data_IF_735887911942
#
_entry.id   IF_735887911942
#
_cell.length_a   1.000
_cell.length_b   1.000
_cell.length_c   1.000
_cell.angle_alpha   90.00
_cell.angle_beta   90.00
_cell.angle_gamma   90.00
#
_symmetry.space_group_name_H-M   'P 1'
#
loop_
_entity.id
_entity.type
_entity.pdbx_description
1 polymer ?
#
# COMPACT_ATOMS: atom_id res chain seq x y z
N UNK A 1 -4.33 27.20 -2.58
CA UNK A 1 -3.91 25.94 -2.52
C UNK A 1 -2.60 25.54 -2.52
N UNK A 2 -1.70 24.62 -2.50
CA UNK A 2 -0.57 24.29 -2.98
C UNK A 2 -0.68 23.90 -4.23
N UNK A 3 -0.12 24.22 -5.33
CA UNK A 3 0.35 23.62 -6.09
C UNK A 3 1.79 22.64 -6.41
N UNK A 4 1.72 21.99 -7.22
CA UNK A 4 3.04 21.24 -7.81
C UNK A 4 3.46 22.01 -9.27
N UNK A 5 4.37 22.45 -9.29
CA UNK A 5 5.19 23.36 -10.34
C UNK A 5 6.41 22.78 -10.88
N UNK A 6 6.37 21.77 -11.53
CA UNK A 6 7.62 20.94 -12.45
C UNK A 6 7.95 21.45 -13.86
N UNK A 7 9.08 22.14 -13.59
CA UNK A 7 10.04 22.30 -14.90
C UNK A 7 11.17 21.15 -15.13
N UNK A 8 10.76 20.85 -16.47
CA UNK A 8 11.61 19.83 -16.97
C UNK A 8 12.93 20.24 -17.90
N UNK A 9 14.10 19.87 -17.13
CA UNK A 9 15.37 20.08 -18.36
C UNK A 9 15.67 19.00 -18.62
N UNK A 10 16.59 18.80 -20.03
CA UNK A 10 16.81 17.54 -20.82
C UNK A 10 18.32 17.66 -20.10
N UNK A 11 19.01 17.07 -19.96
CA UNK A 11 20.80 17.23 -19.79
C UNK A 11 21.57 17.36 -21.43
N UNK A 12 22.01 18.71 -20.96
CA UNK A 12 23.17 18.72 -22.41
C UNK A 12 24.22 17.81 -22.87
N UNK A 13 24.12 17.08 -23.55
CA UNK A 13 25.40 15.95 -24.16
C UNK A 13 25.00 14.44 -23.01
N UNK A 14 23.56 14.38 -23.17
CA UNK A 14 22.91 13.22 -22.24
C UNK A 14 21.73 12.95 -22.61
N UNK A 15 21.23 12.59 -23.95
CA UNK A 15 19.40 12.24 -24.33
C UNK A 15 18.87 11.27 -23.51
N UNK A 16 19.43 10.64 -22.39
CA UNK A 16 18.98 9.75 -22.03
C UNK A 16 18.92 10.21 -20.31
N UNK A 17 19.11 11.91 -20.01
CA UNK A 17 18.78 12.20 -18.70
C UNK A 17 18.71 13.28 -18.44
N UNK A 18 17.38 13.55 -17.16
CA UNK A 18 16.47 14.95 -17.54
C UNK A 18 16.37 15.16 -16.05
N UNK A 19 16.27 16.76 -15.36
CA UNK A 19 16.32 16.95 -14.26
C UNK A 19 14.77 17.71 -14.19
N UNK A 20 14.42 17.71 -13.29
CA UNK A 20 13.06 18.26 -12.97
C UNK A 20 13.08 19.09 -11.66
N UNK A 21 13.01 20.45 -12.23
CA UNK A 21 12.96 21.10 -10.94
C UNK A 21 11.34 21.39 -10.31
N UNK A 22 10.83 20.74 -9.00
CA UNK A 22 9.94 20.83 -8.32
C UNK A 22 9.53 21.43 -6.83
N UNK A 23 9.09 22.08 -7.68
CA UNK A 23 8.38 23.57 -6.42
C UNK A 23 6.47 23.18 -6.16
N UNK A 24 6.68 23.42 -4.56
CA UNK A 24 5.28 22.98 -4.12
C UNK A 24 5.31 21.83 -3.03
N UNK A 25 4.55 21.23 -3.18
CA UNK A 25 3.90 19.85 -2.23
C UNK A 25 3.55 18.76 -3.04
N UNK A 26 4.07 17.40 -2.38
CA UNK A 26 3.51 16.27 -2.89
C UNK A 26 2.42 15.50 -2.56
N UNK A 27 1.41 16.02 -2.90
CA UNK A 27 0.34 15.00 -2.40
C UNK A 27 -0.93 14.38 -3.33
N UNK A 28 -2.10 13.98 -2.65
CA UNK A 28 -3.04 13.17 -3.14
C UNK A 28 -3.76 13.75 -4.59
N UNK A 29 -3.63 15.08 -3.99
CA UNK A 29 -3.81 16.31 -5.19
C UNK A 29 -3.24 16.79 -6.60
N UNK A 30 -1.74 16.49 -6.16
CA UNK A 30 -0.47 16.99 -7.25
C UNK A 30 -0.17 15.68 -7.72
N UNK A 31 0.11 14.22 -7.37
CA UNK A 31 -0.07 13.19 -7.61
C UNK A 31 -0.49 12.98 -8.89
N UNK A 32 -1.19 12.91 -9.14
CA UNK A 32 -1.80 13.38 -10.72
C UNK A 32 -0.85 14.16 -11.78
N UNK A 33 -0.84 15.16 -11.53
CA UNK A 33 0.45 16.18 -12.61
C UNK A 33 1.65 15.53 -12.26
N UNK A 34 2.19 15.02 -11.13
CA UNK A 34 3.24 14.60 -11.24
C UNK A 34 3.69 13.21 -11.78
N UNK A 35 3.10 12.43 -11.64
CA UNK A 35 2.53 10.81 -12.69
C UNK A 35 2.70 11.35 -14.04
N UNK A 36 1.63 12.06 -14.33
CA UNK A 36 1.69 12.24 -16.18
C UNK A 36 3.23 12.92 -16.17
N UNK A 37 3.53 13.89 -15.76
CA UNK A 37 4.61 14.47 -16.01
C UNK A 37 6.27 13.10 -16.37
N UNK A 38 6.08 12.45 -15.22
CA UNK A 38 7.45 11.40 -15.31
C UNK A 38 6.68 10.68 -16.49
N UNK A 39 5.69 10.28 -16.59
CA UNK A 39 4.90 8.92 -18.10
C UNK A 39 5.92 9.78 -19.29
N UNK A 40 5.54 11.29 -19.54
CA UNK A 40 5.90 11.57 -20.66
C UNK A 40 7.45 11.69 -21.00
N UNK A 41 8.35 11.93 -19.06
CA UNK A 41 9.52 11.99 -19.60
C UNK A 41 10.22 10.64 -20.35
N UNK A 42 8.74 9.29 -19.34
CA UNK A 42 9.85 7.70 -20.26
C UNK A 42 9.15 7.85 -21.30
N UNK A 43 8.41 8.29 -21.59
CA UNK A 43 7.39 8.25 -23.46
C UNK A 43 8.71 8.91 -24.26
N UNK A 44 9.47 9.83 -23.55
CA UNK A 44 10.51 10.49 -24.64
C UNK A 44 11.86 9.55 -24.48
N UNK A 45 11.48 8.98 -23.95
CA UNK A 45 13.38 7.66 -23.71
C UNK A 45 13.97 7.99 -22.65
N UNK A 46 13.82 8.58 -21.94
CA UNK A 46 14.60 9.40 -20.65
C UNK A 46 14.43 8.06 -19.57
N UNK A 47 15.21 7.55 -19.09
CA UNK A 47 15.46 6.34 -18.46
C UNK A 47 16.71 7.11 -17.07
N UNK A 48 17.04 8.01 -16.51
CA UNK A 48 17.96 8.65 -15.72
C UNK A 48 17.06 9.66 -15.36
N UNK A 49 16.49 9.92 -14.25
CA UNK A 49 16.46 11.50 -13.75
C UNK A 49 16.84 11.80 -12.06
N UNK A 50 16.98 12.98 -12.48
CA UNK A 50 17.13 13.90 -11.21
C UNK A 50 16.23 14.68 -10.38
N UNK A 51 15.44 14.90 -9.61
CA UNK A 51 14.70 15.49 -8.57
C UNK A 51 15.27 16.69 -7.91
N UNK A 52 15.22 17.46 -8.14
CA UNK A 52 15.33 18.63 -7.35
C UNK A 52 14.04 19.06 -6.27
N UNK A 53 13.89 19.31 -5.20
CA UNK A 53 13.49 19.11 -4.00
C UNK A 53 13.94 20.28 -3.03
N UNK A 54 14.57 21.32 -3.89
CA UNK A 54 14.93 21.95 -2.62
C UNK A 54 13.43 23.16 -2.78
N UNK A 55 12.64 23.00 -3.76
CA UNK A 55 11.11 23.60 -3.62
C UNK A 55 10.16 23.71 -3.08
N UNK A 56 10.72 21.57 -2.65
CA UNK A 56 9.05 21.36 -1.84
C UNK A 56 9.09 21.51 -0.39
N UNK A 57 8.01 21.65 -0.38
CA UNK A 57 7.54 22.04 1.56
C UNK A 57 7.18 20.96 1.68
N UNK A 58 6.57 20.00 1.60
CA UNK A 58 6.06 18.69 2.16
C UNK A 58 5.42 17.75 1.29
N UNK A 59 5.63 16.17 1.92
CA UNK A 59 5.29 15.16 0.60
C UNK A 59 4.50 14.18 1.69
N UNK A 60 3.54 13.88 1.27
CA UNK A 60 2.24 13.15 1.90
C UNK A 60 2.69 11.69 1.63
N UNK A 61 1.81 10.92 2.34
CA UNK A 61 2.07 9.31 1.91
C UNK A 61 1.62 8.64 0.05
N UNK A 62 0.73 9.69 0.39
CA UNK A 62 0.60 9.69 -1.62
C UNK A 62 1.62 9.91 -2.33
N UNK A 63 2.12 10.93 -2.02
CA UNK A 63 3.41 11.71 -2.68
C UNK A 63 4.91 10.73 -2.60
N UNK A 64 4.96 10.35 -1.19
CA UNK A 64 6.51 9.16 -1.38
C UNK A 64 5.78 7.50 -1.69
N UNK A 65 4.29 6.69 -2.13
CA UNK A 65 4.49 5.69 -2.59
C UNK A 65 4.56 6.33 -4.26
N UNK A 66 4.22 7.44 -4.12
CA UNK A 66 4.44 7.97 -6.17
C UNK A 66 5.84 7.58 -6.14
N UNK A 67 6.71 8.20 -5.17
CA UNK A 67 7.93 8.21 -5.63
C UNK A 67 8.54 7.32 -5.82
N UNK A 68 8.26 6.48 -4.55
CA UNK A 68 9.25 4.73 -4.89
C UNK A 68 8.77 3.96 -6.32
N UNK A 69 7.58 3.97 -6.93
CA UNK A 69 6.80 3.49 -8.06
C UNK A 69 7.93 4.00 -9.11
N UNK A 70 7.96 5.20 -8.85
CA UNK A 70 8.52 5.49 -10.02
C UNK A 70 10.24 5.50 -10.01
N UNK A 71 10.67 5.43 -8.85
CA UNK A 71 12.60 4.90 -8.56
C UNK A 71 12.64 3.46 -9.31
N UNK A 72 11.52 2.52 -9.23
CA UNK A 72 11.42 1.29 -9.60
C UNK A 72 11.47 1.28 -10.46
N UNK A 73 10.78 2.03 -11.36
CA UNK A 73 10.06 2.05 -12.87
C UNK A 73 11.10 2.29 -13.45
N UNK A 74 12.10 3.46 -13.31
CA UNK A 74 13.25 4.11 -13.58
C UNK A 74 14.26 2.92 -13.56
N UNK A 75 14.70 2.22 -12.53
CA UNK A 75 15.57 1.36 -12.27
C UNK A 75 15.37 0.01 -13.28
N UNK A 76 13.86 -0.21 -13.72
CA UNK A 76 13.42 -1.13 -14.42
C UNK A 76 14.01 -0.93 -15.99
N UNK A 77 14.01 0.71 -15.99
CA UNK A 77 14.19 0.76 -17.74
C UNK A 77 15.55 1.00 -17.72
N UNK A 78 16.49 0.14 -17.10
CA UNK A 78 17.95 0.14 -17.31
C UNK A 78 18.79 2.08 -17.08
N UNK A 79 18.31 2.52 -15.98
CA UNK A 79 18.57 3.86 -15.72
C UNK A 79 18.13 3.60 -13.83
N UNK A 80 18.03 4.66 -13.57
CA UNK A 80 17.34 5.32 -12.01
C UNK A 80 16.85 6.63 -12.13
N UNK A 81 16.51 6.68 -11.05
CA UNK A 81 16.26 8.20 -9.91
C UNK A 81 16.72 8.54 -8.98
N UNK A 82 17.48 9.56 -8.76
CA UNK A 82 17.87 10.32 -7.92
C UNK A 82 17.52 11.81 -7.21
N UNK A 83 17.16 11.96 -6.12
CA UNK A 83 17.14 12.75 -5.33
C UNK A 83 18.19 14.04 -4.85
N UNK A 84 18.28 15.49 -5.48
CA UNK A 84 19.13 16.13 -4.88
C UNK A 84 18.23 17.71 -3.87
N UNK A 85 19.23 17.89 -2.91
CA UNK A 85 18.79 18.98 -2.23
C UNK A 85 17.39 18.88 -1.30
N UNK A 86 17.37 17.60 -0.71
CA UNK A 86 16.11 16.74 -0.04
C UNK A 86 15.63 17.97 1.33
N UNK A 87 15.05 18.74 1.19
CA UNK A 87 14.61 19.38 2.80
C UNK A 87 14.60 18.20 3.71
N UNK A 88 15.01 19.10 5.23
CA UNK A 88 15.60 18.30 6.26
C UNK A 88 14.06 17.03 6.89
N UNK A 89 12.99 18.06 6.89
CA UNK A 89 11.59 17.36 6.80
C UNK A 89 11.71 16.21 6.05
N UNK A 90 11.66 16.36 5.19
CA UNK A 90 11.47 15.12 3.90
C UNK A 90 12.23 14.17 3.92
N UNK A 91 13.66 14.20 4.15
CA UNK A 91 14.83 13.07 4.55
C UNK A 91 14.49 12.45 5.63
N UNK A 92 14.16 13.06 7.09
CA UNK A 92 13.64 12.22 8.33
C UNK A 92 12.28 11.30 8.44
N UNK A 93 11.52 11.70 7.15
CA UNK A 93 9.97 11.25 6.72
C UNK A 93 10.59 10.05 6.00
N UNK A 94 11.85 10.12 4.91
CA UNK A 94 12.12 9.07 4.58
C UNK A 94 13.10 7.98 5.48
N UNK A 95 13.36 8.44 6.43
CA UNK A 95 14.80 7.74 6.91
C UNK A 95 13.63 6.87 8.29
N UNK A 96 12.37 7.90 8.78
CA UNK A 96 11.74 7.03 9.46
C UNK A 96 10.67 5.47 8.89
N UNK A 97 10.29 5.95 7.74
CA UNK A 97 9.55 4.84 7.07
C UNK A 97 11.26 3.57 6.59
N UNK A 98 11.92 4.45 6.18
CA UNK A 98 12.99 3.07 5.93
C UNK A 98 13.40 3.24 4.85
N UNK A 99 12.90 4.02 3.75
CA UNK A 99 12.49 4.27 2.26
C UNK A 99 14.25 4.76 1.47
N UNK A 100 14.89 4.55 2.49
CA UNK A 100 16.73 5.33 1.82
C UNK A 100 17.17 4.04 1.06
N UNK A 101 16.35 2.64 0.69
CA UNK A 101 16.95 1.51 -0.10
C UNK A 101 16.70 2.08 -1.59
N UNK A 102 15.62 3.04 -1.63
CA UNK A 102 14.62 2.90 -2.82
C UNK A 102 15.48 4.31 -3.70
N UNK A 103 15.98 5.07 -2.79
CA UNK A 103 16.37 6.55 -3.15
C UNK A 103 17.60 7.14 -2.88
N UNK A 104 18.38 6.79 -4.67
CA UNK A 104 19.83 7.15 -4.37
C UNK A 104 19.67 8.99 -4.25
N UNK A 105 19.99 9.20 -2.86
CA UNK A 105 20.39 10.67 -2.18
C UNK A 105 21.26 11.70 -2.80
N UNK A 106 21.60 12.43 -3.14
CA UNK A 106 23.01 12.99 -4.24
C UNK A 106 23.12 14.33 -3.02
N UNK A 107 24.27 15.11 -3.14
CA UNK A 107 23.96 16.58 -2.83
C UNK A 107 23.84 18.06 -3.87
N UNK A 108 24.34 17.18 -5.06
CA UNK A 108 24.15 18.15 -6.25
C UNK A 108 24.01 17.33 -7.93
N UNK A 109 23.69 18.01 -8.42
CA UNK A 109 23.31 17.43 -9.88
C UNK A 109 24.54 16.61 -10.76
N UNK A 110 25.26 16.75 -10.50
CA UNK A 110 26.70 16.12 -11.04
C UNK A 110 26.87 14.37 -10.57
N UNK A 111 27.16 14.53 -8.91
CA UNK A 111 27.11 13.51 -8.93
C UNK A 111 25.71 12.55 -8.88
N UNK A 112 24.53 13.04 -8.90
CA UNK A 112 23.51 12.51 -8.99
C UNK A 112 23.45 11.78 -10.44
N UNK A 113 24.07 12.61 -11.43
CA UNK A 113 24.29 12.32 -12.96
C UNK A 113 25.10 10.99 -13.17
N UNK A 114 26.42 11.30 -12.00
CA UNK A 114 27.64 9.94 -11.96
C UNK A 114 27.06 8.63 -11.71
N UNK A 115 26.21 9.37 -10.35
CA UNK A 115 25.71 7.87 -9.43
C UNK A 115 24.85 6.78 -10.57
N UNK A 116 23.91 7.93 -11.35
CA UNK A 116 23.13 6.75 -12.32
C UNK A 116 23.44 6.44 -13.17
N UNK A 117 25.10 7.28 -14.26
CA UNK A 117 25.94 6.48 -14.96
C UNK A 117 26.08 5.06 -14.47
N UNK A 118 26.68 5.44 -13.56
CA UNK A 118 27.66 3.88 -12.81
C UNK A 118 26.43 2.63 -12.76
N UNK A 119 25.44 3.15 -12.19
CA UNK A 119 24.48 2.09 -11.76
C UNK A 119 24.03 1.40 -12.52
N UNK A 120 23.93 2.25 -14.31
CA UNK A 120 23.78 1.72 -15.38
C UNK A 120 24.60 0.41 -16.03
N UNK A 121 26.04 0.59 -15.22
CA UNK A 121 26.91 0.04 -15.84
C UNK A 121 27.24 -1.22 -14.76
N UNK A 122 26.48 -1.33 -13.71
CA UNK A 122 26.53 -2.17 -12.46
C UNK A 122 24.93 -2.97 -12.51
N UNK A 123 24.89 -4.14 -12.99
CA UNK A 123 24.33 -4.97 -12.68
C UNK A 123 24.41 -5.84 -11.27
N UNK A 124 23.46 -6.53 -10.95
CA UNK A 124 23.98 -6.78 -9.23
C UNK A 124 24.53 -8.37 -9.09
N UNK A 125 25.56 -8.08 -8.76
CA UNK A 125 26.33 -9.44 -7.83
C UNK A 125 25.47 -9.41 -6.27
N UNK A 126 24.62 -10.32 -5.95
CA UNK A 126 23.90 -10.18 -4.54
C UNK A 126 24.86 -10.84 -3.50
N UNK A 127 25.18 -10.25 -2.11
CA UNK A 127 25.65 -10.73 -0.85
C UNK A 127 24.87 -10.27 -0.01
N UNK A 128 23.90 -11.28 0.43
CA UNK A 128 23.56 -11.24 1.52
C UNK A 128 23.70 -12.06 2.89
N UNK A 129 24.20 -11.85 3.97
CA UNK A 129 24.71 -12.89 4.92
C UNK A 129 23.94 -13.89 5.39
N UNK A 130 24.10 -15.29 4.92
CA UNK A 130 23.45 -16.42 5.32
C UNK A 130 23.35 -17.21 6.10
N UNK A 131 22.23 -17.80 6.64
CA UNK A 131 22.50 -19.02 7.52
C UNK A 131 21.45 -20.36 7.13
N UNK A 132 22.51 -21.78 7.66
CA UNK A 132 21.96 -22.98 6.86
C UNK A 132 20.49 -23.32 6.34
N UNK A 133 20.42 -24.19 5.50
CA UNK A 133 19.39 -25.03 5.56
C UNK A 133 19.48 -26.58 5.29
N UNK A 134 18.77 -26.97 6.05
CA UNK A 134 18.93 -29.03 6.29
C UNK A 134 17.51 -29.41 5.77
N UNK A 135 17.68 -30.26 4.64
CA UNK A 135 16.64 -30.90 4.03
C UNK A 135 16.66 -32.29 3.85
N UNK A 136 15.77 -33.54 3.82
CA UNK A 136 15.42 -34.46 3.27
C UNK A 136 14.62 -34.45 2.64
N UNK A 137 13.71 -35.20 1.15
CA UNK A 137 13.55 -35.25 0.02
C UNK A 137 12.54 -35.89 0.06
N UNK A 138 12.29 -35.19 -1.98
CA UNK A 138 11.12 -35.34 -2.76
C UNK A 138 11.08 -36.96 -3.68
N UNK A 139 9.54 -36.83 -3.42
CA UNK A 139 8.91 -38.45 -4.41
C UNK A 139 8.10 -38.07 -5.69
N UNK A 140 8.09 -38.56 -6.92
CA UNK A 140 7.55 -38.26 -7.85
C UNK A 140 6.56 -39.43 -8.55
N UNK A 141 5.77 -38.54 -9.60
CA UNK A 141 5.48 -39.35 -10.67
C UNK A 141 3.80 -38.95 -11.25
N UNK A 142 3.40 -38.94 -12.60
CA UNK A 142 3.67 -39.67 -13.69
C UNK A 142 2.86 -40.07 -14.36
N UNK A 143 1.83 -40.46 -15.80
CA UNK A 143 2.24 -39.49 -16.27
C UNK A 143 1.13 -39.82 -17.80
N UNK A 144 1.00 -38.88 -18.86
CA UNK A 144 0.28 -39.75 -20.07
C UNK A 144 -0.93 -39.30 -20.02
N UNK A 145 -1.79 -39.00 -21.07
CA UNK A 145 -1.90 -38.92 -22.58
C UNK A 145 -3.04 -39.10 -23.26
N UNK A 146 -2.78 -38.56 -24.30
CA UNK A 146 -4.13 -38.96 -25.56
C UNK A 146 -5.50 -39.18 -25.74
N UNK A 147 -6.55 -38.44 -26.11
CA UNK A 147 -6.62 -38.20 -28.04
C UNK A 147 -7.85 -38.53 -28.69
N UNK A 148 -8.42 -37.93 -29.78
CA UNK A 148 -9.57 -38.30 -30.61
C UNK A 148 -10.85 -37.21 -31.25
N UNK A 149 -11.32 -37.03 -32.45
CA UNK A 149 -12.14 -36.22 -32.93
C UNK A 149 -13.46 -36.90 -33.62
N UNK A 150 -13.93 -36.24 -34.74
CA UNK A 150 -13.95 -34.86 -35.19
C UNK A 150 -15.58 -34.41 -35.29
N UNK A 151 -16.55 -34.54 -36.11
CA UNK A 151 -16.26 -33.76 -37.78
C UNK A 151 -18.05 -33.10 -38.00
N UNK A 152 -17.93 -32.26 -39.02
CA UNK A 152 -18.58 -31.71 -40.27
C UNK A 152 -20.01 -31.10 -39.53
N UNK A 153 -20.60 -30.09 -39.88
CA UNK A 153 -20.69 -29.21 -41.01
C UNK A 153 -21.63 -28.19 -40.97
N UNK A 154 -21.66 -27.39 -41.54
CA UNK A 154 -21.34 -26.50 -42.84
C UNK A 154 -21.64 -24.69 -42.84
N UNK A 155 -21.57 -23.97 -44.23
CA UNK A 155 -21.53 -22.66 -44.30
C UNK A 155 -22.88 -22.19 -44.69
N UNK A 156 -23.22 -20.69 -45.27
CA UNK A 156 -21.74 -19.87 -46.42
C UNK A 156 -22.25 -18.60 -45.78
N UNK A 157 -20.90 -18.15 -46.07
CA UNK A 157 -21.09 -16.84 -46.54
C UNK A 157 -21.11 -15.23 -45.94
N UNK A 158 -19.78 -14.72 -46.01
CA UNK A 158 -18.60 -13.71 -46.23
C UNK A 158 -17.97 -13.16 -45.48
N UNK A 159 -16.56 -13.24 -46.07
CA UNK A 159 -15.42 -11.89 -45.22
C UNK A 159 -15.09 -10.99 -46.93
N UNK A 160 -14.11 -10.34 -46.66
CA UNK A 160 -12.59 -10.67 -46.00
C UNK A 160 -12.46 -9.16 -45.22
N UNK A 161 -10.86 -8.98 -44.54
CA UNK A 161 -10.45 -9.98 -43.64
C UNK A 161 -9.17 -9.29 -43.46
N UNK A 162 -8.74 -9.21 -42.07
CA UNK A 162 -7.52 -9.93 -41.42
C UNK A 162 -7.12 -10.04 -40.17
N UNK A 163 -7.52 -11.67 -40.13
CA UNK A 163 -6.26 -12.26 -39.21
C UNK A 163 -5.38 -11.72 -38.34
N UNK A 164 -5.24 -12.67 -37.02
CA UNK A 164 -5.66 -13.21 -36.37
C UNK A 164 -4.73 -13.62 -35.14
N UNK A 165 -5.08 -14.17 -33.80
CA UNK A 165 -6.02 -15.04 -33.15
C UNK A 165 -5.85 -14.60 -31.37
N UNK A 166 -7.11 -14.89 -30.69
CA UNK A 166 -6.76 -14.86 -29.49
C UNK A 166 -8.07 -14.75 -28.55
N UNK A 167 -8.88 -15.52 -28.37
CA UNK A 167 -10.57 -15.19 -28.07
C UNK A 167 -10.76 -15.20 -26.97
N UNK A 168 -10.29 -14.67 -25.62
CA UNK A 168 -10.99 -15.06 -24.90
C UNK A 168 -12.73 -14.31 -24.62
N UNK A 169 -13.72 -14.92 -24.57
CA UNK A 169 -15.10 -14.46 -24.72
C UNK A 169 -15.23 -13.41 -22.77
N UNK A 170 -15.24 -12.01 -23.09
CA UNK A 170 -15.85 -10.93 -22.46
C UNK A 170 -17.05 -10.33 -22.72
N UNK A 171 -18.13 -9.70 -22.03
CA UNK A 171 -17.98 -9.43 -20.83
C UNK A 171 -18.25 -11.39 -20.00
N UNK A 172 -17.28 -11.05 -18.57
CA UNK A 172 -17.68 -12.08 -17.61
C UNK A 172 -17.76 -11.84 -16.49
N UNK A 173 -18.84 -12.33 -15.87
CA UNK A 173 -18.93 -12.94 -14.34
C UNK A 173 -17.83 -13.41 -13.60
N UNK A 174 -16.84 -12.89 -12.70
CA UNK A 174 -15.72 -13.52 -11.55
C UNK A 174 -16.23 -13.39 -10.14
N UNK A 175 -16.95 -14.49 -9.86
CA UNK A 175 -16.91 -14.47 -8.01
C UNK A 175 -15.93 -14.03 -7.85
N UNK A 176 -15.75 -12.85 -6.73
CA UNK A 176 -14.37 -12.43 -5.93
C UNK A 176 -14.20 -13.37 -4.90
N UNK A 177 -12.98 -14.09 -5.02
CA UNK A 177 -12.69 -15.17 -3.01
C UNK A 177 -12.39 -13.89 -2.30
N UNK A 178 -12.35 -12.74 -2.46
CA UNK A 178 -12.00 -12.07 -1.04
C UNK A 178 -14.04 -11.73 -0.52
N UNK A 179 -14.88 -11.57 -1.31
CA UNK A 179 -15.76 -11.14 -0.34
C UNK A 179 -17.25 -12.15 -1.39
N UNK A 180 -16.90 -12.92 -2.03
CA UNK A 180 -18.41 -13.81 -2.61
C UNK A 180 -18.65 -12.76 -3.74
N UNK A 181 -18.80 -11.53 -4.21
CA UNK A 181 -19.29 -10.38 -4.76
C UNK A 181 -18.70 -10.85 -6.19
N UNK A 182 -19.73 -10.91 -7.22
CA UNK A 182 -20.38 -10.90 -8.86
C UNK A 182 -19.73 -9.86 -9.53
N UNK A 183 -18.30 -9.92 -10.17
CA UNK A 183 -17.37 -8.56 -10.20
C UNK A 183 -17.56 -8.89 -12.12
N UNK A 184 -18.57 -8.06 -13.09
CA UNK A 184 -18.63 -7.94 -14.54
C UNK A 184 -17.00 -7.59 -14.88
N UNK A 185 -16.16 -8.11 -15.42
CA UNK A 185 -15.19 -7.78 -16.23
C UNK A 185 -15.49 -7.84 -17.85
N UNK A 186 -15.31 -6.28 -18.52
CA UNK A 186 -15.37 -6.39 -19.69
C UNK A 186 -14.36 -6.46 -20.40
N UNK A 187 -12.88 -6.74 -20.21
CA UNK A 187 -11.67 -7.04 -21.16
C UNK A 187 -10.57 -7.61 -20.00
N UNK A 188 -9.65 -8.26 -20.47
CA UNK A 188 -8.43 -8.92 -20.12
C UNK A 188 -7.61 -7.83 -19.68
N UNK A 189 -7.28 -7.93 -18.37
CA UNK A 189 -6.13 -7.30 -17.25
C UNK A 189 -6.22 -7.24 -15.67
N UNK A 190 -6.03 -5.78 -15.25
CA UNK A 190 -6.15 -6.01 -13.89
C UNK A 190 -7.01 -5.41 -13.88
N UNK A 191 -8.01 -5.81 -12.33
CA UNK A 191 -9.36 -5.26 -11.89
C UNK A 191 -9.38 -4.99 -10.67
N UNK A 192 -10.21 -4.54 -10.06
CA UNK A 192 -10.48 -4.76 -8.86
C UNK A 192 -11.74 -4.39 -8.04
N UNK A 193 -12.45 -5.47 -7.34
CA UNK A 193 -13.86 -6.00 -6.91
C UNK A 193 -14.07 -4.80 -6.29
N UNK A 194 -15.19 -4.53 -6.10
CA UNK A 194 -15.95 -2.68 -6.30
C UNK A 194 -16.53 -2.74 -4.60
N UNK A 195 -16.88 -4.30 -3.61
CA UNK A 195 -16.98 -4.25 -2.32
C UNK A 195 -15.70 -4.17 -1.81
N UNK A 196 -14.20 -4.96 -2.09
CA UNK A 196 -13.48 -5.34 -1.11
C UNK A 196 -12.02 -5.57 -1.57
N UNK A 197 -12.52 -4.52 -2.51
CA UNK A 197 -11.03 -4.36 -3.43
C UNK A 197 -10.08 -5.11 -3.98
N UNK A 198 -9.63 -6.60 -3.16
CA UNK A 198 -9.27 -7.53 -4.20
C UNK A 198 -8.66 -7.63 -5.44
N UNK A 199 -7.66 -7.74 -5.82
CA UNK A 199 -6.82 -7.43 -7.29
C UNK A 199 -7.09 -8.73 -8.18
N UNK A 200 -7.32 -8.72 -9.31
CA UNK A 200 -7.95 -9.78 -10.07
C UNK A 200 -7.06 -9.43 -11.08
N UNK A 201 -6.38 -10.47 -11.51
CA UNK A 201 -5.48 -10.31 -13.13
C UNK A 201 -6.17 -11.53 -13.89
N UNK A 202 -7.09 -10.94 -14.72
CA UNK A 202 -7.81 -11.57 -15.48
C UNK A 202 -7.12 -11.79 -17.23
N UNK A 203 -6.62 -13.43 -17.71
CA UNK A 203 -5.88 -12.99 -18.90
C UNK A 203 -6.55 -13.11 -20.22
N UNK A 204 -5.89 -13.26 -21.44
CA UNK A 204 -6.87 -13.32 -22.87
C UNK A 204 -7.12 -14.77 -22.82
N UNK A 205 -6.67 -15.87 -22.04
CA UNK A 205 -7.57 -17.07 -21.96
C UNK A 205 -9.10 -17.08 -21.11
N UNK A 206 -9.40 -16.36 -20.67
CA UNK A 206 -10.44 -16.22 -19.63
C UNK A 206 -10.01 -16.67 -18.37
N UNK A 207 -8.74 -16.89 -17.93
CA UNK A 207 -8.30 -17.37 -16.59
C UNK A 207 -7.98 -16.49 -15.73
N UNK A 208 -8.10 -16.66 -14.74
CA UNK A 208 -8.22 -15.50 -13.63
C UNK A 208 -7.10 -16.03 -12.21
N UNK A 209 -6.33 -14.91 -12.62
CA UNK A 209 -5.10 -15.07 -11.12
C UNK A 209 -5.63 -14.08 -10.09
N UNK A 210 -5.86 -14.68 -8.65
CA UNK A 210 -6.48 -13.83 -7.99
C UNK A 210 -5.09 -13.61 -7.17
N UNK A 211 -4.77 -11.64 -7.29
CA UNK A 211 -3.51 -11.08 -6.01
C UNK A 211 -3.81 -11.42 -5.12
N UNK A 212 -2.88 -12.11 -4.26
CA UNK A 212 -2.67 -12.00 -2.87
C UNK A 212 -2.31 -10.53 -2.67
N UNK A 213 -3.78 -9.51 -2.10
CA UNK A 213 -3.66 -8.52 -1.87
C UNK A 213 -3.40 -8.79 -0.14
N UNK A 214 -2.89 -8.29 0.18
CA UNK A 214 -2.39 -8.49 1.68
C UNK A 214 -3.78 -6.92 2.04
N UNK A 215 -3.88 -7.31 2.75
CA UNK A 215 -5.17 -6.52 3.80
C UNK A 215 -4.12 -5.26 3.97
N UNK A 216 -4.07 -4.59 3.46
CA UNK A 216 -3.71 -2.83 3.37
C UNK A 216 -4.64 -2.20 5.22
N UNK A 217 -3.86 -1.76 6.26
CA UNK A 217 -4.28 -1.98 7.22
C UNK A 217 -4.99 -0.15 6.95
N UNK A 218 -6.19 -0.09 7.71
CA UNK A 218 -6.98 1.12 7.86
C UNK A 218 -6.15 2.00 8.68
N UNK A 219 -4.87 3.29 8.46
CA UNK A 219 -4.60 3.59 9.55
C UNK A 219 -5.03 5.13 9.49
N UNK A 220 -5.36 5.43 10.51
CA UNK A 220 -6.49 6.89 11.17
C UNK A 220 -5.48 7.66 12.84
N UNK A 221 -5.87 9.07 12.43
CA UNK A 221 -5.63 9.64 13.44
C UNK A 221 -6.75 10.62 13.56
N UNK A 222 -6.68 10.51 15.05
CA UNK A 222 -8.14 11.13 15.65
C UNK A 222 -7.55 11.94 16.93
N UNK A 223 -8.66 13.26 16.71
CA UNK A 223 -8.32 13.70 18.34
C UNK A 223 -8.61 13.34 19.22
N UNK A 224 -8.79 13.06 20.61
CA UNK A 224 -8.99 12.75 21.92
C UNK A 224 -10.76 13.30 22.16
N UNK A 225 -11.14 13.64 21.01
CA UNK A 225 -12.59 14.12 21.35
C UNK A 225 -14.03 13.12 21.46
N UNK A 226 -15.15 13.64 22.11
CA UNK A 226 -15.74 12.44 22.22
C UNK A 226 -16.86 11.88 20.75
N UNK A 227 -16.61 12.96 19.58
CA UNK A 227 -17.26 12.34 18.51
C UNK A 227 -16.65 11.66 17.44
N UNK A 228 -15.39 12.03 17.62
CA UNK A 228 -14.17 11.42 17.22
C UNK A 228 -14.37 9.61 17.67
N UNK A 229 -14.56 9.51 18.72
CA UNK A 229 -14.56 8.37 19.61
C UNK A 229 -15.70 7.30 18.73
N UNK A 230 -17.49 8.26 18.86
CA UNK A 230 -18.29 7.75 18.78
C UNK A 230 -17.94 7.67 17.10
N UNK A 231 -17.94 8.61 16.18
CA UNK A 231 -17.43 8.12 14.89
C UNK A 231 -16.44 6.73 14.86
N UNK A 232 -15.74 6.90 15.37
CA UNK A 232 -14.25 5.61 15.01
C UNK A 232 -15.55 4.35 15.56
N UNK A 233 -16.52 4.01 16.65
CA UNK A 233 -16.97 3.09 17.02
C UNK A 233 -18.03 2.77 15.88
N UNK A 234 -18.51 3.82 14.99
CA UNK A 234 -19.47 3.22 13.82
C UNK A 234 -18.61 2.49 13.17
N UNK A 235 -17.66 3.11 12.61
CA UNK A 235 -16.69 3.06 11.44
C UNK A 235 -15.97 1.38 11.73
N UNK A 236 -15.46 1.27 12.95
CA UNK A 236 -15.34 0.07 13.15
C UNK A 236 -16.35 -1.34 13.05
N UNK A 237 -17.50 -0.46 13.25
CA UNK A 237 -18.96 -1.69 13.81
C UNK A 237 -18.99 -1.94 11.78
N UNK A 238 -18.83 -1.09 11.19
CA UNK A 238 -19.33 -0.79 9.71
C UNK A 238 -18.39 -1.86 8.92
N UNK A 239 -17.03 -1.35 9.27
CA UNK A 239 -15.63 -2.75 8.80
C UNK A 239 -15.67 -4.23 8.92
N UNK A 240 -16.20 -4.26 10.26
CA UNK A 240 -16.11 -5.65 10.77
C UNK A 240 -17.97 -6.16 10.75
N UNK A 241 -18.84 -5.81 10.37
CA UNK A 241 -20.26 -6.15 10.30
C UNK A 241 -19.86 -7.09 8.98
N UNK A 242 -19.10 -7.60 8.36
CA UNK A 242 -19.11 -8.60 6.91
C UNK A 242 -17.79 -9.45 7.69
N UNK A 243 -17.36 -9.52 8.58
CA UNK A 243 -16.63 -10.18 9.63
C UNK A 243 -17.11 -11.35 10.67
N UNK A 244 -18.24 -11.01 11.24
CA UNK A 244 -18.05 -11.19 12.86
C UNK A 244 -20.28 -11.48 13.15
N UNK A 245 -20.53 -12.47 14.29
CA UNK A 245 -21.53 -12.66 14.41
C UNK A 245 -21.87 -11.53 15.39
N UNK A 246 -23.12 -10.85 15.72
CA UNK A 246 -23.82 -10.06 16.89
C UNK A 246 -23.36 -9.93 18.08
N UNK A 247 -23.16 -11.29 18.83
CA UNK A 247 -22.33 -10.62 19.85
C UNK A 247 -20.55 -10.40 20.18
N UNK A 248 -19.74 -11.38 19.00
CA UNK A 248 -18.47 -10.50 18.18
C UNK A 248 -18.37 -9.29 18.13
N UNK A 249 -19.58 -8.96 17.27
CA UNK A 249 -19.07 -7.16 16.84
C UNK A 249 -19.39 -6.35 18.08
N UNK A 250 -20.69 -6.83 19.27
CA UNK A 250 -21.07 -5.89 19.62
C UNK A 250 -19.92 -6.06 20.86
N UNK A 251 -19.15 -7.57 21.15
CA UNK A 251 -18.18 -6.98 22.06
C UNK A 251 -16.98 -6.25 21.91
N UNK A 252 -16.48 -6.08 20.35
CA UNK A 252 -15.24 -5.12 19.95
C UNK A 252 -16.45 -3.81 19.88
N UNK A 253 -17.38 -3.58 19.92
CA UNK A 253 -18.31 -2.06 19.65
C UNK A 253 -17.64 -1.66 20.95
N UNK A 254 -18.31 -1.98 22.39
CA UNK A 254 -17.97 -1.68 23.23
C UNK A 254 -16.42 -1.25 24.18
N UNK A 255 -15.65 -2.39 23.40
CA UNK A 255 -14.05 -2.29 23.83
C UNK A 255 -13.74 -0.97 22.90
N UNK A 256 -13.48 -0.50 21.83
CA UNK A 256 -13.27 0.59 21.00
C UNK A 256 -14.27 1.72 21.63
N UNK A 257 -15.24 1.49 21.94
CA UNK A 257 -15.95 2.79 22.46
C UNK A 257 -15.06 2.92 24.20
N UNK A 258 -15.12 2.21 25.12
CA UNK A 258 -14.10 2.12 26.47
C UNK A 258 -12.64 3.06 26.00
N UNK A 259 -11.85 2.12 25.08
CA UNK A 259 -10.53 3.04 25.06
C UNK A 259 -10.69 4.17 24.33
N UNK A 260 -11.78 4.43 23.54
CA UNK A 260 -11.74 5.84 22.98
C UNK A 260 -12.10 7.09 24.04
N UNK A 261 -13.21 6.46 25.31
CA UNK A 261 -13.79 7.07 26.81
C UNK A 261 -12.39 7.44 27.35
N UNK A 262 -11.33 6.08 27.43
CA UNK A 262 -10.08 6.51 28.69
C UNK A 262 -9.00 6.99 27.51
N UNK A 263 -8.65 7.42 26.52
CA UNK A 263 -8.09 8.45 25.62
C UNK A 263 -8.36 9.50 25.59
N UNK A 264 -10.00 9.65 25.72
CA UNK A 264 -10.01 10.90 26.17
C UNK A 264 -10.00 11.62 27.24
N UNK A 265 -10.76 11.16 28.52
CA UNK A 265 -10.85 11.19 29.64
C UNK A 265 -9.51 11.02 31.05
N UNK A 266 -8.39 9.97 30.75
CA UNK A 266 -7.68 9.67 31.52
C UNK A 266 -6.18 9.53 30.37
N UNK A 267 -5.94 9.56 29.68
CA UNK A 267 -4.82 9.70 28.79
C UNK A 267 -4.85 11.46 28.69
N UNK A 268 -5.64 12.14 27.82
CA UNK A 268 -6.04 13.37 27.53
C UNK A 268 -6.59 14.63 28.22
N UNK A 269 -7.54 13.74 29.70
CA UNK A 269 -7.45 14.61 30.70
C UNK A 269 -8.91 15.55 30.29
N UNK A 270 -9.38 15.44 28.80
CA UNK A 270 -10.30 16.49 27.83
C UNK A 270 -10.09 16.83 26.87
N UNK A 271 -8.43 17.07 26.93
CA UNK A 271 -7.43 17.94 26.02
C UNK A 271 -7.82 17.62 24.41
N UNK A 272 -9.02 18.71 23.59
CA UNK A 272 -9.00 18.37 22.75
C UNK A 272 -7.86 18.55 21.37
N UNK A 273 -6.75 18.80 21.78
CA UNK A 273 -5.71 18.73 20.98
C UNK A 273 -4.58 17.71 21.11
N UNK A 274 -5.49 16.69 22.02
CA UNK A 274 -4.76 15.56 22.41
C UNK A 274 -5.15 14.28 20.77
N UNK A 275 -3.82 13.46 20.59
CA UNK A 275 -4.53 12.68 19.28
C UNK A 275 -3.87 11.43 19.20
N UNK A 276 -4.64 10.30 18.84
CA UNK A 276 -4.26 9.07 18.77
C UNK A 276 -4.18 8.32 17.75
N UNK A 277 -3.60 7.72 17.10
CA UNK A 277 -3.72 7.09 16.06
C UNK A 277 -4.34 5.79 16.12
N UNK A 278 -4.80 5.19 14.93
CA UNK A 278 -5.34 3.89 15.26
C UNK A 278 -5.73 3.23 13.71
N UNK A 279 -4.65 1.80 13.89
CA UNK A 279 -4.55 0.87 12.80
C UNK A 279 -5.20 -0.20 12.85
N UNK A 280 -6.11 -0.63 11.69
CA UNK A 280 -7.48 -1.71 11.83
C UNK A 280 -6.78 -2.56 10.67
N UNK A 281 -6.34 -3.87 11.07
CA UNK A 281 -6.26 -5.16 10.68
C UNK A 281 -7.25 -5.87 10.31
N UNK A 282 -7.06 -6.36 9.03
CA UNK A 282 -8.34 -7.19 8.76
C UNK A 282 -8.40 -8.63 7.79
N UNK A 283 -8.15 -9.64 8.52
CA UNK A 283 -7.59 -11.01 8.05
C UNK A 283 -8.83 -11.49 8.47
N UNK A 284 -9.18 -13.06 7.15
CA UNK A 284 -9.98 -13.44 6.89
C UNK A 284 -10.49 -14.34 8.41
N UNK A 285 -11.55 -14.21 9.00
CA UNK A 285 -11.91 -14.54 10.70
C UNK A 285 -10.99 -13.86 11.77
N UNK A 286 -10.62 -12.91 11.66
CA UNK A 286 -9.23 -12.10 12.40
C UNK A 286 -9.34 -10.86 12.28
N UNK A 287 -9.63 -9.82 13.29
CA UNK A 287 -9.62 -8.11 13.12
C UNK A 287 -8.53 -8.13 14.47
N UNK A 288 -7.60 -7.45 13.90
CA UNK A 288 -6.41 -6.75 15.00
C UNK A 288 -6.74 -5.17 14.81
N UNK A 289 -6.71 -4.35 15.97
CA UNK A 289 -7.20 -2.83 16.58
C UNK A 289 -5.89 -2.95 17.20
N UNK A 290 -4.47 -1.77 16.58
CA UNK A 290 -3.88 -1.19 17.58
C UNK A 290 -3.95 0.55 17.59
N UNK A 291 -3.77 0.96 18.64
CA UNK A 291 -4.09 2.31 19.21
C UNK A 291 -2.89 2.57 19.79
N UNK A 292 -2.31 4.22 19.50
CA UNK A 292 -1.11 4.59 20.00
C UNK A 292 -1.04 6.09 20.32
N UNK A 293 -0.65 6.30 21.00
CA UNK A 293 -0.86 7.91 21.61
C UNK A 293 0.44 8.63 22.18
N UNK A 294 0.52 9.22 22.85
CA UNK A 294 1.61 10.24 23.24
C UNK A 294 1.50 11.06 24.87
N UNK A 295 0.08 10.38 25.15
CA UNK A 295 -0.80 11.15 26.53
C UNK A 295 0.13 10.85 27.63
N UNK A 296 -0.98 10.67 29.05
CA UNK A 296 -1.15 10.13 30.33
C UNK A 296 -0.43 8.38 29.86
N UNK A 297 0.96 7.85 30.62
CA UNK A 297 0.79 6.50 30.22
C UNK A 297 0.35 5.77 31.48
N UNK A 298 -0.69 4.58 30.94
CA UNK A 298 -1.02 4.20 32.08
C UNK A 298 -0.20 2.85 32.33
N UNK A 299 -0.14 2.30 33.56
CA UNK A 299 0.67 1.41 34.12
C UNK A 299 0.15 0.10 33.42
N UNK A 300 0.65 -0.83 33.24
CA UNK A 300 -0.19 -1.96 32.78
C UNK A 300 -0.52 -3.24 33.67
N UNK A 301 -0.28 -2.90 35.24
CA UNK A 301 -0.73 -3.41 36.19
C UNK A 301 -2.28 -3.07 36.03
N UNK A 302 -2.62 -1.68 35.98
CA UNK A 302 -3.51 -0.85 35.84
C UNK A 302 -4.92 -1.07 34.77
N UNK A 303 -4.15 -1.96 33.95
CA UNK A 303 -4.65 -1.96 32.63
C UNK A 303 -6.81 -2.71 32.61
N UNK A 304 -6.65 -3.67 33.94
CA UNK A 304 -7.62 -3.92 33.88
C UNK A 304 -8.94 -3.02 35.20
N UNK A 305 -7.78 -1.94 35.12
CA UNK A 305 -9.16 -0.88 36.18
C UNK A 305 -9.74 0.10 35.10
N UNK A 306 -8.95 0.33 34.03
CA UNK A 306 -9.11 1.36 33.15
C UNK A 306 -10.18 0.33 31.78
N UNK A 307 -9.77 -0.60 31.45
CA UNK A 307 -10.21 -1.19 30.40
C UNK A 307 -11.31 -2.70 30.64
N UNK A 308 -11.66 -2.88 31.74
CA UNK A 308 -12.50 -4.25 32.24
C UNK A 308 -13.35 -4.60 31.43
N UNK A 309 -14.03 -4.20 30.05
CA UNK A 309 -14.57 -5.18 29.19
C UNK A 309 -13.99 -5.15 28.32
N UNK A 310 -12.77 -4.61 27.84
CA UNK A 310 -12.13 -5.05 26.46
C UNK A 310 -10.55 -6.13 26.92
N UNK A 311 -10.49 -6.06 28.13
CA UNK A 311 -9.82 -7.33 29.27
C UNK A 311 -10.72 -8.47 29.79
N UNK A 312 -11.85 -8.83 29.17
CA UNK A 312 -12.69 -10.36 29.77
C UNK A 312 -13.44 -10.17 28.68
N UNK A 313 -13.69 -9.56 27.49
CA UNK A 313 -14.51 -10.46 26.61
C UNK A 313 -14.14 -10.25 24.90
N UNK A 314 -12.78 -9.68 24.46
CA UNK A 314 -12.29 -9.81 23.44
C UNK A 314 -10.80 -11.00 23.53
N UNK A 315 -10.87 -11.62 22.01
CA UNK A 315 -9.79 -12.81 22.28
C UNK A 315 -8.22 -12.54 22.76
N UNK A 316 -7.54 -11.35 22.42
CA UNK A 316 -6.85 -11.01 23.15
C UNK A 316 -6.97 -9.66 23.58
N UNK A 317 -6.18 -8.67 24.54
CA UNK A 317 -6.31 -7.76 24.67
C UNK A 317 -4.91 -7.35 25.78
N UNK A 318 -4.34 -6.30 25.47
CA UNK A 318 -3.12 -5.19 25.84
C UNK A 318 -2.81 -4.27 25.38
N UNK A 319 -2.38 -3.68 26.94
CA UNK A 319 -1.68 -2.15 27.18
C UNK A 319 -0.65 -1.99 27.75
N UNK A 320 0.10 -1.15 27.06
CA UNK A 320 1.84 -1.71 27.24
C UNK A 320 1.93 -0.02 27.07
N UNK A 321 3.03 0.57 27.81
CA UNK A 321 3.51 2.15 27.79
C UNK A 321 4.22 1.73 26.64
N UNK A 322 3.92 3.22 25.38
CA UNK A 322 4.83 3.18 24.52
C UNK A 322 5.94 4.01 24.33
N UNK A 323 7.41 3.23 24.28
CA UNK A 323 8.97 3.94 24.31
C UNK A 323 9.21 5.37 24.17
N UNK A 324 8.40 6.19 23.51
CA UNK A 324 8.46 7.53 23.20
C UNK A 324 7.60 8.22 24.22
N UNK A 325 6.78 7.51 25.17
CA UNK A 325 5.85 7.99 26.02
C UNK A 325 4.47 7.83 25.54
N UNK A 326 3.23 8.03 26.00
CA UNK A 326 1.89 7.50 25.97
C UNK A 326 1.80 5.94 26.01
N UNK A 327 0.67 5.90 25.48
CA UNK A 327 0.32 4.15 25.08
C UNK A 327 0.28 3.15 23.75
N UNK A 328 0.45 2.18 24.18
CA UNK A 328 -0.03 1.36 23.00
C UNK A 328 -0.79 0.25 23.20
N UNK A 329 -2.16 0.30 22.49
CA UNK A 329 -3.05 -0.68 22.95
C UNK A 329 -3.37 -1.94 22.05
N UNK A 330 -3.17 -3.10 22.20
CA UNK A 330 -3.47 -3.83 20.70
C UNK A 330 -4.41 -4.84 21.56
N UNK A 331 -5.74 -4.84 20.77
CA UNK A 331 -7.01 -5.70 20.24
C UNK A 331 -6.73 -6.58 19.69
N UNK A 332 -7.25 -7.53 19.72
CA UNK A 332 -7.90 -8.84 18.75
C UNK A 332 -9.02 -9.59 18.73
N UNK A 333 -9.58 -9.47 18.19
CA UNK A 333 -11.37 -10.83 18.27
C UNK A 333 -10.72 -11.60 16.73
N UNK A 334 -11.24 -12.50 17.24
CA UNK A 334 -11.63 -13.93 16.37
C UNK A 334 -12.63 -14.14 15.88
N UNK A 335 -12.80 -14.89 14.73
CA UNK A 335 -14.66 -14.97 14.49
C UNK A 335 -14.61 -16.85 15.02
#
# INVERSE_FOLDING_TARGET
MAGLDIKLTTIEGDDLSALAEMTGAIDGNTVPSFQAALEELKGKGIRRLVLDMSKIKYVNSTGLGSLVKYADAFKSNGGGMALIKVPAKVKIVIEMLGLNAFFDICADLDAALDALKNAASAAPSSEAPGTPSSAPPRVSKGDSGASAAPPRVSGPSAAPASTAPGSGAFPRVIDCQGCTVKVEVSSPGNWKCPRCYTRLSVQPDGSVGFGKSEPVPLSLSLTATKDCGEGLVHLVTSVCSTAFNGPQLENLRFAVHEIAQVMQQSVYAGNPGGVYHVCIERQPGRVQIRFSDHGATIESTRTAQFFPHSSSKLTEFECRPHPAGGNTIRLLQTG
#
